data_IF_855829653941
#
_entry.id   IF_855829653941
#
_cell.length_a   1.000
_cell.length_b   1.000
_cell.length_c   1.000
_cell.angle_alpha   90.00
_cell.angle_beta   90.00
_cell.angle_gamma   90.00
#
_symmetry.space_group_name_H-M   'P 1'
#
loop_
_entity.id
_entity.type
_entity.pdbx_description
1 polymer ?
#
# COMPACT_ATOMS: atom_id res chain seq x y z
N UNK A 1 -38.68 53.28 -24.41
CA UNK A 1 -39.96 52.32 -25.06
C UNK A 1 -41.28 52.99 -24.33
N UNK A 2 -42.26 53.31 -24.75
CA UNK A 2 -43.66 53.81 -23.73
C UNK A 2 -44.49 52.71 -23.04
N UNK A 3 -44.46 52.83 -22.11
CA UNK A 3 -45.57 52.00 -21.44
C UNK A 3 -46.41 50.85 -22.46
N UNK A 4 -47.34 51.78 -22.81
CA UNK A 4 -48.47 50.99 -24.24
C UNK A 4 -47.30 50.26 -25.28
N UNK A 5 -46.19 50.46 -25.50
CA UNK A 5 -45.42 49.44 -26.31
C UNK A 5 -44.95 48.57 -25.54
N UNK A 6 -44.62 48.57 -24.63
CA UNK A 6 -44.00 46.98 -23.47
C UNK A 6 -45.56 45.90 -23.26
N UNK A 7 -46.99 46.68 -23.37
CA UNK A 7 -47.64 45.94 -23.10
C UNK A 7 -48.13 45.23 -24.73
N UNK A 8 -47.90 46.04 -25.38
CA UNK A 8 -48.05 45.57 -27.10
C UNK A 8 -47.31 44.21 -27.48
N UNK A 9 -45.81 44.76 -27.24
CA UNK A 9 -45.04 43.70 -26.99
C UNK A 9 -44.99 42.47 -26.05
N UNK A 10 -45.68 42.40 -25.12
CA UNK A 10 -46.04 41.41 -24.07
C UNK A 10 -47.02 40.78 -24.87
N UNK A 11 -48.14 40.99 -25.53
CA UNK A 11 -49.19 39.97 -26.01
C UNK A 11 -48.56 38.78 -26.07
N UNK A 12 -49.12 37.51 -25.86
CA UNK A 12 -48.93 36.15 -26.29
C UNK A 12 -48.67 35.90 -27.59
N UNK A 13 -49.53 36.29 -28.33
CA UNK A 13 -49.69 35.98 -29.71
C UNK A 13 -48.42 36.97 -30.50
N UNK A 14 -48.13 37.73 -29.95
CA UNK A 14 -46.44 38.16 -30.95
C UNK A 14 -45.67 38.20 -29.91
N UNK A 15 -45.52 37.41 -28.83
CA UNK A 15 -44.53 36.90 -27.84
C UNK A 15 -44.19 35.23 -29.07
N UNK A 16 -45.41 34.85 -28.86
CA UNK A 16 -45.10 33.56 -29.45
C UNK A 16 -44.74 33.56 -31.22
N UNK A 17 -45.08 35.07 -32.04
CA UNK A 17 -44.84 34.81 -33.41
C UNK A 17 -43.12 35.67 -33.74
N UNK A 18 -42.93 36.38 -32.33
CA UNK A 18 -41.03 36.34 -32.03
C UNK A 18 -40.41 35.21 -31.96
N UNK A 19 -41.18 34.43 -31.18
CA UNK A 19 -40.49 32.74 -30.85
C UNK A 19 -40.15 32.38 -31.72
N UNK A 20 -41.43 31.91 -32.76
CA UNK A 20 -41.75 31.37 -33.85
C UNK A 20 -39.93 31.66 -35.02
N UNK A 21 -40.40 32.95 -34.91
CA UNK A 21 -39.33 33.99 -35.99
C UNK A 21 -37.82 33.55 -35.14
N UNK A 22 -37.59 33.43 -34.05
CA UNK A 22 -36.47 33.37 -33.33
C UNK A 22 -35.88 32.27 -33.62
N UNK A 23 -36.97 30.98 -33.34
CA UNK A 23 -36.41 29.61 -33.60
C UNK A 23 -35.95 28.95 -35.66
N UNK A 24 -36.84 29.98 -36.35
CA UNK A 24 -36.62 29.61 -37.70
C UNK A 24 -35.46 30.47 -37.78
N UNK A 25 -35.05 31.48 -37.63
CA UNK A 25 -33.85 32.40 -37.79
C UNK A 25 -32.52 31.08 -37.06
N UNK A 26 -32.55 30.97 -35.69
CA UNK A 26 -31.43 30.15 -35.23
C UNK A 26 -31.21 29.00 -36.11
N UNK A 27 -32.08 27.94 -36.61
CA UNK A 27 -32.43 27.06 -37.01
C UNK A 27 -31.57 26.91 -38.64
N UNK A 28 -31.58 28.55 -39.22
CA UNK A 28 -30.90 28.52 -40.38
C UNK A 28 -29.23 27.75 -40.66
N UNK A 29 -29.00 26.94 -41.59
CA UNK A 29 -27.75 26.04 -41.54
C UNK A 29 -26.88 27.39 -41.13
N UNK A 30 -27.06 28.43 -41.95
CA UNK A 30 -25.00 29.46 -42.05
C UNK A 30 -25.47 29.71 -40.52
N UNK A 31 -26.33 30.42 -39.78
CA UNK A 31 -26.43 30.12 -38.36
C UNK A 31 -25.98 29.30 -37.49
N UNK A 32 -26.00 28.35 -37.75
CA UNK A 32 -25.70 27.15 -36.69
C UNK A 32 -24.63 27.12 -37.25
N UNK A 33 -23.72 26.82 -38.40
CA UNK A 33 -22.42 27.18 -38.94
C UNK A 33 -21.91 27.66 -38.95
N UNK A 34 -22.05 29.55 -38.53
CA UNK A 34 -21.22 30.61 -37.68
C UNK A 34 -21.25 30.28 -35.92
N UNK A 35 -22.15 29.75 -35.55
CA UNK A 35 -22.09 29.59 -33.80
C UNK A 35 -21.34 28.55 -33.49
N UNK A 36 -21.47 27.30 -34.45
CA UNK A 36 -20.60 26.11 -33.97
C UNK A 36 -18.88 26.63 -34.38
N UNK A 37 -18.62 26.99 -35.59
CA UNK A 37 -17.10 27.56 -35.33
C UNK A 37 -16.75 28.75 -34.62
N UNK A 38 -17.42 29.30 -34.15
CA UNK A 38 -17.95 30.78 -32.57
C UNK A 38 -17.37 29.36 -31.33
N UNK A 39 -17.82 28.44 -31.36
CA UNK A 39 -18.30 27.79 -30.04
C UNK A 39 -17.06 26.83 -30.12
N UNK A 40 -16.33 25.96 -31.10
CA UNK A 40 -15.01 25.66 -31.28
C UNK A 40 -13.87 26.63 -30.93
N UNK A 41 -14.30 27.94 -31.48
CA UNK A 41 -13.03 28.63 -31.43
C UNK A 41 -12.86 28.99 -30.10
N UNK A 42 -14.23 29.49 -28.80
CA UNK A 42 -14.19 29.82 -27.62
C UNK A 42 -14.28 28.15 -26.66
N UNK A 43 -14.45 27.17 -27.37
CA UNK A 43 -13.85 26.18 -26.68
C UNK A 43 -12.15 25.40 -26.61
N UNK A 44 -11.49 26.15 -28.00
CA UNK A 44 -9.96 26.06 -28.21
C UNK A 44 -9.64 26.81 -27.24
N UNK A 45 -10.14 28.04 -26.75
CA UNK A 45 -8.99 29.16 -25.93
C UNK A 45 -8.27 28.35 -25.06
N UNK A 46 -7.03 28.69 -25.07
CA UNK A 46 -5.95 28.31 -23.80
C UNK A 46 -6.48 28.67 -22.33
N UNK A 47 -7.03 29.56 -21.82
CA UNK A 47 -7.56 29.94 -20.70
C UNK A 47 -8.79 28.86 -20.38
N UNK A 48 -9.45 28.63 -21.28
CA UNK A 48 -11.04 28.32 -21.03
C UNK A 48 -10.92 26.34 -20.79
N UNK A 49 -9.60 25.77 -22.31
CA UNK A 49 -9.10 24.38 -21.65
C UNK A 49 -8.33 24.40 -20.63
N UNK A 50 -7.63 25.10 -19.71
CA UNK A 50 -6.64 24.99 -18.68
C UNK A 50 -8.22 24.89 -17.20
N UNK A 51 -8.84 26.23 -17.00
CA UNK A 51 -10.03 26.12 -16.75
C UNK A 51 -10.60 24.60 -16.15
N UNK A 52 -11.14 24.31 -17.59
CA UNK A 52 -11.76 23.20 -17.78
C UNK A 52 -11.11 21.96 -17.40
N UNK A 53 -9.74 21.66 -17.48
CA UNK A 53 -8.78 21.08 -16.75
C UNK A 53 -8.40 21.09 -15.18
N UNK A 54 -8.44 21.85 -14.65
CA UNK A 54 -8.08 22.44 -13.23
C UNK A 54 -9.71 21.82 -12.65
N UNK A 55 -10.46 22.16 -12.95
CA UNK A 55 -12.10 22.03 -12.57
C UNK A 55 -12.01 20.54 -12.33
N UNK A 56 -11.72 20.33 -13.52
CA UNK A 56 -12.20 18.76 -13.64
C UNK A 56 -11.20 17.98 -13.14
N UNK A 57 -9.96 17.98 -12.71
CA UNK A 57 -8.83 17.38 -11.69
C UNK A 57 -9.19 17.62 -10.57
N UNK A 58 -9.62 18.79 -9.97
CA UNK A 58 -10.50 19.29 -8.56
C UNK A 58 -11.51 17.90 -8.50
N UNK A 59 -12.43 18.11 -9.20
CA UNK A 59 -13.68 17.16 -9.59
C UNK A 59 -13.18 15.97 -9.02
N UNK A 60 -12.36 15.76 -10.16
CA UNK A 60 -11.92 14.17 -10.12
C UNK A 60 -11.07 13.59 -8.88
N UNK A 61 -10.41 14.25 -8.40
CA UNK A 61 -9.44 14.54 -6.80
C UNK A 61 -10.86 14.33 -5.91
N UNK A 62 -11.87 15.44 -5.16
CA UNK A 62 -12.75 15.29 -4.34
C UNK A 62 -13.53 13.80 -4.93
N UNK A 63 -14.16 13.38 -6.10
CA UNK A 63 -14.78 12.05 -6.28
C UNK A 63 -13.95 10.76 -5.60
N UNK A 64 -12.41 10.79 -5.97
CA UNK A 64 -11.43 9.69 -5.41
C UNK A 64 -11.61 9.82 -3.37
N UNK A 65 -11.81 11.22 -3.40
CA UNK A 65 -11.71 10.92 -1.51
C UNK A 65 -13.39 10.21 -1.20
N UNK A 66 -14.29 10.45 -1.63
CA UNK A 66 -15.31 9.58 -1.82
C UNK A 66 -14.74 8.10 -1.16
N UNK A 67 -15.44 7.51 -0.13
CA UNK A 67 -14.96 5.65 -0.32
C UNK A 67 -15.80 4.98 -1.48
N UNK A 68 -17.13 5.30 -1.46
CA UNK A 68 -18.28 4.40 -1.87
C UNK A 68 -17.72 4.74 -3.41
N UNK A 69 -17.78 5.81 -3.90
CA UNK A 69 -17.00 6.20 -5.58
C UNK A 69 -15.54 5.44 -5.56
N UNK A 70 -14.82 5.30 -4.91
CA UNK A 70 -13.50 4.82 -4.93
C UNK A 70 -13.82 3.51 -5.08
N UNK A 71 -14.27 2.58 -4.15
CA UNK A 71 -14.91 1.28 -3.95
C UNK A 71 -15.32 0.56 -5.15
N UNK A 72 -16.13 1.17 -5.84
CA UNK A 72 -17.27 1.28 -6.94
C UNK A 72 -16.28 1.01 -8.41
N UNK A 73 -15.20 2.14 -8.41
CA UNK A 73 -14.59 2.07 -9.35
C UNK A 73 -13.28 1.02 -9.28
N UNK A 74 -12.73 0.70 -8.57
CA UNK A 74 -11.76 -0.13 -7.74
C UNK A 74 -12.87 -1.68 -7.99
N UNK A 75 -13.74 -2.27 -7.73
CA UNK A 75 -14.62 -3.50 -8.19
C UNK A 75 -15.07 -3.38 -9.38
N UNK A 76 -15.55 -2.25 -10.44
CA UNK A 76 -15.55 -2.05 -11.40
C UNK A 76 -14.48 -2.62 -12.65
N UNK A 77 -13.18 -2.04 -12.30
CA UNK A 77 -12.03 -2.73 -12.65
C UNK A 77 -11.08 -3.50 -12.10
N UNK A 78 -11.60 -4.00 -10.69
CA UNK A 78 -10.95 -5.71 -10.79
C UNK A 78 -12.32 -6.57 -11.47
N UNK A 79 -13.82 -6.36 -12.06
CA UNK A 79 -14.29 -7.19 -12.84
C UNK A 79 -13.35 -7.48 -14.40
N UNK A 80 -13.37 -5.87 -14.58
CA UNK A 80 -13.07 -5.55 -16.11
C UNK A 80 -11.86 -6.31 -16.30
N UNK A 81 -10.71 -6.39 -15.60
CA UNK A 81 -9.20 -6.90 -15.49
C UNK A 81 -9.36 -8.54 -15.15
N UNK A 82 -10.23 -9.36 -14.21
CA UNK A 82 -10.19 -10.34 -14.31
C UNK A 82 -11.02 -11.12 -15.38
N UNK A 83 -11.64 -10.36 -17.13
CA UNK A 83 -12.27 -10.91 -17.50
C UNK A 83 -11.55 -11.62 -18.53
N UNK A 84 -11.96 -12.96 -18.67
CA UNK A 84 -10.90 -13.85 -19.63
C UNK A 84 -9.81 -13.44 -20.89
N UNK A 85 -10.71 -12.94 -21.44
CA UNK A 85 -10.18 -12.48 -22.80
C UNK A 85 -9.04 -11.20 -22.59
N UNK A 86 -9.18 -10.79 -21.45
CA UNK A 86 -8.59 -9.38 -21.18
C UNK A 86 -6.93 -9.75 -20.31
N UNK A 87 -7.18 -10.97 -19.48
CA UNK A 87 -5.84 -12.16 -19.13
C UNK A 87 -5.29 -12.33 -20.20
N UNK A 88 -6.36 -12.82 -20.90
CA UNK A 88 -5.46 -13.55 -22.32
C UNK A 88 -4.53 -12.70 -23.06
N UNK A 89 -5.10 -11.58 -23.40
CA UNK A 89 -4.57 -10.43 -24.19
C UNK A 89 -3.47 -10.06 -23.27
N UNK A 90 -3.94 -10.05 -22.22
CA UNK A 90 -2.22 -9.39 -21.36
C UNK A 90 -0.99 -10.85 -21.37
N UNK A 91 -1.84 -12.38 -21.13
CA UNK A 91 -0.23 -12.83 -21.40
C UNK A 91 0.55 -12.99 -22.63
N UNK A 92 -0.14 -12.86 -23.66
CA UNK A 92 0.54 -12.93 -25.29
C UNK A 92 0.95 -11.50 -25.11
N UNK A 93 0.94 -10.26 -24.70
CA UNK A 93 1.48 -9.22 -24.57
C UNK A 93 2.98 -9.43 -23.55
N UNK A 94 2.34 -9.87 -22.60
CA UNK A 94 3.59 -9.95 -21.66
C UNK A 94 4.42 -10.95 -21.99
N UNK A 95 4.05 -11.87 -22.58
CA UNK A 95 5.05 -12.88 -23.33
C UNK A 95 5.93 -12.84 -24.41
N UNK A 96 5.80 -11.23 -24.87
CA UNK A 96 6.69 -10.85 -26.14
C UNK A 96 7.82 -10.46 -25.58
N UNK A 97 9.03 -11.14 -26.54
CA UNK A 97 10.62 -11.05 -25.63
C UNK A 97 11.10 -9.15 -25.40
N UNK A 98 10.42 -8.38 -26.74
CA UNK A 98 10.83 -6.97 -26.19
C UNK A 98 10.06 -6.41 -25.20
N UNK A 99 9.33 -6.81 -24.63
CA UNK A 99 8.03 -6.58 -23.34
C UNK A 99 8.96 -7.11 -22.27
N UNK A 100 8.99 -8.17 -22.04
CA UNK A 100 10.15 -8.88 -21.34
C UNK A 100 11.27 -8.26 -21.18
N UNK A 101 11.94 -7.91 -22.04
CA UNK A 101 13.50 -7.29 -22.14
C UNK A 101 13.50 -5.72 -21.65
N UNK A 102 12.40 -4.66 -21.89
CA UNK A 102 12.06 -3.59 -21.65
C UNK A 102 11.55 -3.59 -19.93
N UNK A 103 10.89 -4.50 -19.59
CA UNK A 103 10.60 -5.01 -18.17
C UNK A 103 12.06 -5.20 -17.04
N UNK A 104 12.74 -5.96 -17.76
CA UNK A 104 14.05 -6.27 -17.16
C UNK A 104 15.21 -5.49 -16.71
N UNK A 105 14.92 -4.64 -17.89
CA UNK A 105 16.13 -3.16 -17.76
C UNK A 105 15.42 -2.17 -17.16
N UNK A 106 14.48 -1.83 -17.07
CA UNK A 106 13.76 -1.17 -16.16
C UNK A 106 13.72 -1.71 -15.01
N UNK A 107 13.35 -3.06 -14.33
CA UNK A 107 14.22 -3.20 -13.19
C UNK A 107 15.46 -3.19 -12.94
N UNK A 108 16.13 -3.62 -13.76
CA UNK A 108 17.56 -3.22 -13.38
C UNK A 108 17.99 -1.94 -12.90
N UNK A 109 17.48 -0.92 -13.50
CA UNK A 109 17.85 0.22 -13.32
C UNK A 109 17.10 0.70 -12.15
N UNK A 110 15.98 0.56 -11.43
CA UNK A 110 15.26 0.70 -10.59
C UNK A 110 16.41 -0.41 -9.29
N UNK A 111 16.99 -0.91 -9.36
CA UNK A 111 17.78 -2.29 -8.22
C UNK A 111 19.14 -1.30 -8.45
N UNK A 112 19.65 -0.25 -9.30
CA UNK A 112 20.90 0.80 -9.06
C UNK A 112 20.71 1.96 -7.95
N UNK A 113 18.77 2.48 -7.16
CA UNK A 113 18.38 3.06 -6.57
C UNK A 113 18.51 2.34 -4.87
N UNK A 114 19.46 2.40 -4.34
CA UNK A 114 19.71 2.26 -3.18
C UNK A 114 18.81 2.38 -2.23
N UNK A 115 17.79 3.41 -1.96
CA UNK A 115 16.00 3.42 -1.14
C UNK A 115 15.71 2.45 -2.32
N UNK A 116 15.22 2.49 -3.29
CA UNK A 116 14.62 1.27 -3.64
C UNK A 116 14.93 -0.05 -3.17
N UNK A 117 16.41 -0.54 -3.68
CA UNK A 117 16.51 -1.88 -3.04
C UNK A 117 16.82 -2.19 -1.78
N UNK A 118 16.79 -0.97 -1.01
CA UNK A 118 16.69 -1.55 0.74
C UNK A 118 15.18 -1.86 0.97
N UNK A 119 13.97 -0.65 0.08
CA UNK A 119 12.88 -0.83 0.94
C UNK A 119 12.48 -2.43 0.33
N UNK A 120 13.24 -3.45 -0.97
CA UNK A 120 12.46 -4.39 -1.72
C UNK A 120 13.57 -5.28 -0.49
N UNK A 121 14.43 -5.23 0.00
CA UNK A 121 14.96 -6.08 0.83
C UNK A 121 14.48 -6.05 2.09
N UNK A 122 13.96 -4.74 2.34
CA UNK A 122 12.93 -4.65 3.67
C UNK A 122 11.71 -5.47 3.97
N UNK A 123 11.28 -5.16 2.31
CA UNK A 123 10.06 -6.49 2.20
C UNK A 123 10.10 -7.22 2.11
N UNK A 124 11.42 -7.96 1.17
CA UNK A 124 11.56 -9.30 1.42
C UNK A 124 11.58 -10.24 2.75
N UNK A 125 12.65 -9.05 3.44
CA UNK A 125 12.88 -9.40 5.09
C UNK A 125 11.52 -10.41 5.60
N UNK A 126 10.91 -8.86 5.65
CA UNK A 126 9.44 -9.35 6.19
C UNK A 126 8.45 -10.53 5.49
N UNK A 127 8.87 -10.83 4.70
CA UNK A 127 7.88 -11.49 3.55
C UNK A 127 8.89 -12.83 4.29
N UNK A 128 9.77 -13.30 4.11
CA UNK A 128 10.82 -13.90 4.75
C UNK A 128 10.72 -14.19 6.41
N UNK A 129 10.15 -13.41 7.11
CA UNK A 129 9.92 -13.52 8.54
C UNK A 129 11.44 -13.13 9.34
N UNK A 130 12.58 -12.76 8.38
CA UNK A 130 13.88 -12.25 9.03
C UNK A 130 13.85 -10.89 9.75
N UNK A 131 12.80 -10.39 9.61
CA UNK A 131 12.87 -8.73 10.74
C UNK A 131 11.94 -8.91 11.67
N UNK A 132 12.89 -8.72 13.12
CA UNK A 132 11.56 -9.36 14.20
C UNK A 132 10.27 -8.26 14.26
N UNK A 133 9.39 -9.45 14.79
CA UNK A 133 7.92 -9.34 14.50
C UNK A 133 7.71 -8.40 16.10
N UNK A 134 6.80 -8.06 16.55
CA UNK A 134 6.02 -7.34 17.66
C UNK A 134 6.93 -7.48 19.06
N UNK A 135 6.64 -9.30 19.39
CA UNK A 135 6.91 -9.84 20.43
C UNK A 135 8.65 -9.60 20.52
N UNK A 136 9.08 -9.93 18.96
CA UNK A 136 10.69 -10.28 19.28
C UNK A 136 11.64 -8.38 19.28
N UNK A 137 11.12 -7.88 18.62
CA UNK A 137 11.51 -6.20 19.54
C UNK A 137 10.62 -5.83 20.57
N UNK A 138 9.85 -6.50 21.11
CA UNK A 138 9.48 -6.22 22.71
C UNK A 138 10.91 -6.64 23.40
N UNK A 139 11.14 -7.91 23.26
CA UNK A 139 12.33 -8.57 23.58
C UNK A 139 13.53 -8.05 23.42
N UNK A 140 13.59 -7.51 22.22
CA UNK A 140 14.89 -7.11 21.94
C UNK A 140 14.94 -5.58 22.81
N UNK A 141 14.50 -4.65 23.49
CA UNK A 141 14.18 -3.53 23.82
C UNK A 141 14.51 -3.97 25.35
N UNK A 142 13.55 -5.08 25.30
CA UNK A 142 13.45 -5.58 26.55
C UNK A 142 14.73 -6.27 27.62
N UNK A 143 15.67 -6.86 26.89
CA UNK A 143 16.64 -7.68 27.16
C UNK A 143 18.08 -6.38 26.95
N UNK A 144 17.60 -5.58 25.96
CA UNK A 144 18.21 -4.31 26.39
C UNK A 144 18.76 -3.20 27.27
N UNK A 145 17.25 -3.30 27.79
CA UNK A 145 17.66 -2.01 29.01
C UNK A 145 18.02 -3.20 30.41
N UNK A 146 17.80 -4.26 30.32
CA UNK A 146 18.31 -5.23 31.57
C UNK A 146 19.46 -5.62 31.66
N UNK A 147 20.03 -6.03 30.45
CA UNK A 147 21.26 -6.24 30.11
C UNK A 147 22.16 -5.46 28.81
N UNK A 148 22.09 -4.15 28.80
CA UNK A 148 22.86 -3.71 27.48
C UNK A 148 24.20 -3.82 27.16
N UNK A 149 23.91 -4.48 25.83
CA UNK A 149 24.91 -5.43 25.21
C UNK A 149 25.25 -6.26 25.13
N UNK A 150 24.54 -7.03 26.20
CA UNK A 150 24.91 -8.51 26.47
C UNK A 150 24.09 -9.86 25.69
N UNK A 151 23.35 -9.01 24.84
CA UNK A 151 21.75 -10.05 24.29
C UNK A 151 21.87 -9.55 22.81
N UNK A 152 22.00 -10.96 21.81
CA UNK A 152 21.84 -10.16 20.39
C UNK A 152 21.07 -11.16 20.08
N UNK A 153 20.32 -10.41 18.97
CA UNK A 153 18.86 -10.92 18.63
C UNK A 153 19.61 -11.67 17.14
N UNK A 154 18.99 -12.97 17.25
CA UNK A 154 19.45 -13.58 15.76
C UNK A 154 18.51 -14.51 15.05
N UNK A 155 17.51 -14.15 15.22
CA UNK A 155 15.92 -14.75 14.54
C UNK A 155 15.95 -14.28 12.90
N UNK A 156 17.16 -13.08 12.34
CA UNK A 156 17.53 -12.84 11.52
C UNK A 156 18.38 -14.04 10.36
N UNK A 157 18.60 -15.31 11.45
CA UNK A 157 19.71 -16.38 10.66
C UNK A 157 21.20 -16.13 10.69
N UNK A 158 20.99 -14.68 11.26
CA UNK A 158 22.40 -14.68 11.82
C UNK A 158 23.50 -15.46 12.19
N UNK A 159 23.14 -16.78 13.20
CA UNK A 159 23.79 -17.24 13.91
C UNK A 159 22.80 -18.90 13.89
N UNK A 160 23.51 -19.50 14.03
CA UNK A 160 22.95 -21.13 14.29
C UNK A 160 23.63 -22.11 15.16
N UNK A 161 23.53 -23.11 15.25
CA UNK A 161 23.55 -24.16 15.89
C UNK A 161 23.06 -25.33 15.99
N UNK A 162 23.57 -26.22 15.17
CA UNK A 162 23.11 -27.27 14.59
C UNK A 162 22.25 -27.13 13.38
N UNK A 163 22.34 -26.14 12.64
CA UNK A 163 21.21 -25.67 11.68
C UNK A 163 20.13 -25.17 12.11
N UNK A 164 20.36 -25.14 13.37
CA UNK A 164 19.02 -24.24 13.83
C UNK A 164 19.42 -22.75 14.70
N UNK A 165 18.42 -22.06 14.64
CA UNK A 165 18.58 -20.78 14.77
C UNK A 165 17.37 -20.34 16.33
N UNK A 166 18.73 -20.09 17.30
CA UNK A 166 17.95 -19.31 18.68
C UNK A 166 17.34 -17.84 18.16
N UNK A 167 16.28 -17.82 18.74
CA UNK A 167 16.19 -15.97 18.43
C UNK A 167 17.06 -14.93 19.04
N UNK A 168 17.93 -15.57 20.16
CA UNK A 168 18.58 -14.42 20.74
C UNK A 168 19.72 -15.73 21.23
N UNK A 169 20.72 -14.78 21.39
CA UNK A 169 22.11 -15.58 21.73
C UNK A 169 22.94 -14.34 22.50
N UNK A 170 23.76 -14.94 23.93
CA UNK A 170 24.20 -14.30 24.75
C UNK A 170 25.44 -13.93 24.16
N UNK A 171 26.01 -12.65 24.30
CA UNK A 171 27.80 -12.47 23.32
C UNK A 171 28.50 -12.02 24.68
N UNK A 172 28.74 -12.22 25.79
CA UNK A 172 29.24 -11.51 26.89
C UNK A 172 30.06 -12.87 27.05
N UNK A 173 30.18 -13.55 26.48
CA UNK A 173 31.11 -15.11 26.48
C UNK A 173 30.42 -16.41 26.88
N UNK A 174 28.94 -16.01 27.38
CA UNK A 174 28.47 -17.40 28.09
C UNK A 174 27.82 -18.18 27.07
N UNK A 175 27.44 -19.23 26.76
CA UNK A 175 26.64 -20.12 26.14
C UNK A 175 25.20 -20.25 26.39
N UNK A 176 24.74 -19.12 25.99
CA UNK A 176 23.16 -19.00 26.83
C UNK A 176 22.28 -18.57 25.61
N UNK A 177 21.12 -19.15 25.37
CA UNK A 177 20.69 -18.92 24.12
C UNK A 177 19.00 -18.34 25.37
N UNK A 178 18.17 -17.59 23.96
CA UNK A 178 16.63 -17.53 24.36
C UNK A 178 15.74 -17.86 22.86
N UNK A 179 14.53 -18.36 23.11
CA UNK A 179 13.69 -18.56 22.48
C UNK A 179 12.50 -17.66 22.36
N UNK A 180 11.54 -17.59 21.57
CA UNK A 180 10.80 -16.84 22.13
C UNK A 180 9.61 -17.73 20.99
N UNK A 181 8.92 -18.57 21.60
CA UNK A 181 7.51 -19.06 21.47
C UNK A 181 6.27 -18.73 21.46
N UNK A 182 5.59 -18.22 20.22
CA UNK A 182 4.44 -18.10 20.01
C UNK A 182 3.26 -18.78 20.47
N UNK A 183 2.08 -18.44 21.17
CA UNK A 183 1.29 -19.36 21.98
C UNK A 183 0.58 -20.22 20.78
N UNK A 184 -0.07 -19.78 19.75
CA UNK A 184 -0.56 -20.39 19.06
C UNK A 184 0.49 -21.07 17.86
N UNK A 185 1.41 -20.54 17.55
CA UNK A 185 2.38 -21.67 16.77
C UNK A 185 3.53 -22.50 17.48
N UNK A 186 3.14 -22.36 18.58
CA UNK A 186 4.45 -23.37 19.13
C UNK A 186 3.50 -23.98 19.83
N UNK A 187 1.59 -24.21 19.82
CA UNK A 187 0.97 -24.95 21.29
C UNK A 187 1.30 -26.64 21.03
N UNK A 188 1.54 -27.46 20.09
CA UNK A 188 2.24 -28.55 19.78
C UNK A 188 3.47 -28.74 19.83
N UNK A 189 4.49 -28.11 20.09
CA UNK A 189 5.65 -28.03 20.26
C UNK A 189 6.63 -28.33 21.79
N UNK A 190 6.85 -29.72 21.88
CA UNK A 190 7.86 -29.24 23.31
C UNK A 190 9.31 -28.61 23.10
N UNK A 191 8.94 -27.57 24.19
CA UNK A 191 10.36 -26.69 24.47
C UNK A 191 11.76 -27.50 24.63
N UNK A 192 11.39 -28.76 24.87
CA UNK A 192 12.77 -29.41 26.11
C UNK A 192 13.27 -30.01 24.37
N UNK A 193 12.88 -30.24 23.55
CA UNK A 193 13.37 -30.84 22.12
C UNK A 193 14.58 -29.54 21.71
N UNK A 194 14.16 -28.11 22.23
CA UNK A 194 15.28 -27.58 21.33
C UNK A 194 16.09 -27.14 22.57
N UNK A 195 15.59 -27.24 23.79
CA UNK A 195 16.69 -27.16 25.29
C UNK A 195 17.80 -28.18 25.01
N UNK A 196 16.98 -29.64 24.84
CA UNK A 196 18.03 -30.53 24.56
C UNK A 196 18.82 -30.53 23.48
N UNK A 197 18.20 -30.26 21.96
CA UNK A 197 19.60 -29.73 21.13
C UNK A 197 20.80 -29.01 21.55
N UNK A 198 20.24 -27.22 21.98
CA UNK A 198 21.02 -26.70 22.48
C UNK A 198 22.11 -27.23 23.58
N UNK A 199 21.47 -27.68 24.43
CA UNK A 199 22.61 -28.06 25.42
C UNK A 199 22.98 -29.36 25.00
N UNK A 200 23.13 -30.21 24.14
CA UNK A 200 23.80 -31.13 23.41
C UNK A 200 25.35 -30.52 22.84
N UNK A 201 25.27 -28.55 22.41
CA UNK A 201 26.05 -28.30 21.91
C UNK A 201 27.50 -27.43 23.21
N UNK A 202 26.42 -27.21 24.36
CA UNK A 202 26.99 -26.67 25.40
C UNK A 202 26.30 -25.52 25.81
N UNK A 203 25.10 -25.30 25.00
CA UNK A 203 24.50 -24.28 25.25
C UNK A 203 23.31 -24.24 26.38
N UNK A 204 23.07 -23.33 27.03
CA UNK A 204 21.78 -23.10 28.11
C UNK A 204 20.63 -22.70 26.94
N UNK A 205 19.52 -23.07 27.36
CA UNK A 205 18.65 -22.23 26.90
C UNK A 205 17.05 -22.17 27.24
N UNK A 206 16.36 -20.53 27.13
CA UNK A 206 15.89 -19.98 28.17
C UNK A 206 14.10 -20.04 27.14
N UNK A 207 12.92 -20.96 27.51
CA UNK A 207 11.87 -20.30 26.40
C UNK A 207 11.12 -19.38 27.34
N UNK A 208 11.05 -18.57 26.64
CA UNK A 208 10.23 -17.58 26.78
C UNK A 208 8.60 -17.54 25.67
N UNK A 209 7.61 -17.90 26.24
CA UNK A 209 6.43 -17.74 25.52
C UNK A 209 5.55 -15.91 25.89
N UNK A 210 4.83 -16.03 24.49
CA UNK A 210 4.13 -14.78 24.16
C UNK A 210 3.31 -14.53 25.29
N UNK A 211 2.46 -15.28 26.03
CA UNK A 211 1.59 -15.15 27.47
C UNK A 211 2.61 -14.60 28.86
N UNK A 212 3.77 -14.65 28.81
CA UNK A 212 4.36 -14.21 29.39
C UNK A 212 4.98 -12.13 29.13
N UNK A 213 4.53 -12.10 27.91
CA UNK A 213 5.34 -11.01 27.82
C UNK A 213 4.56 -9.89 28.27
N UNK A 214 3.08 -10.37 29.11
CA UNK A 214 2.16 -9.11 29.75
C UNK A 214 2.29 -9.30 31.25
N UNK A 215 3.19 -9.94 31.48
CA UNK A 215 3.76 -9.67 33.37
C UNK A 215 5.53 -9.73 33.12
N UNK A 216 5.41 -8.33 33.47
CA UNK A 216 6.58 -7.82 33.18
C UNK A 216 7.55 -8.37 34.18
N UNK A 217 6.95 -8.45 35.42
CA UNK A 217 7.63 -8.74 36.94
C UNK A 217 8.02 -10.14 37.03
N UNK A 218 6.80 -11.29 36.97
CA UNK A 218 7.27 -12.71 36.41
C UNK A 218 8.71 -12.80 35.15
N UNK A 219 8.82 -12.19 33.95
CA UNK A 219 9.80 -12.16 32.90
C UNK A 219 10.56 -11.64 33.49
N UNK A 220 10.84 -10.47 33.94
CA UNK A 220 11.97 -9.95 34.43
C UNK A 220 12.91 -10.79 35.35
N UNK A 221 11.93 -11.15 36.39
CA UNK A 221 12.52 -12.44 37.44
C UNK A 221 13.29 -13.64 36.79
N UNK A 222 12.51 -14.53 35.70
CA UNK A 222 12.92 -15.46 35.01
C UNK A 222 13.75 -15.18 34.48
N UNK A 223 13.94 -14.04 33.07
CA UNK A 223 15.41 -13.88 32.66
C UNK A 223 16.73 -13.08 33.44
N UNK A 224 16.34 -12.63 34.85
CA UNK A 224 17.60 -12.35 35.53
C UNK A 224 17.97 -14.19 36.24
N UNK A 225 16.65 -14.79 36.70
CA UNK A 225 17.31 -15.85 37.26
C UNK A 225 18.16 -16.87 36.27
N UNK A 226 17.80 -16.68 34.89
CA UNK A 226 18.43 -17.65 34.01
C UNK A 226 20.04 -16.78 33.38
N UNK A 227 20.25 -15.24 33.65
CA UNK A 227 21.07 -14.85 33.09
C UNK A 227 22.09 -15.13 34.15
N UNK A 228 21.81 -14.31 35.38
CA UNK A 228 22.90 -14.98 36.79
C UNK A 228 23.18 -16.15 37.28
N UNK A 229 22.70 -17.37 36.47
CA UNK A 229 23.06 -18.66 36.86
C UNK A 229 23.86 -19.09 35.99
#
# INVERSE_FOLDING_TARGET
MSKSQIIAQNRPEIREKKSKSGTITQNRPEVIEKRSKSEKIAQNRPETIERHSKSGKITQTKLWQDPEYREKQIRTQIIAQNRPEVKERYRISNAKPEVKKKRSDSAKIKWQDPEYREKQLLAMSKGLGLLPNKPETFLINFLDQLYPNEWKYTGDYSFLIDGKNPDFVNINGQKKCIEHYGTFWHKDHDPQDRINLFKSYGWDCLVIWEHELKDFKSLRRKIFDFAEK
#
